data_IF_720306117727
#
_entry.id   IF_720306117727
#
_cell.length_a   1.000
_cell.length_b   1.000
_cell.length_c   1.000
_cell.angle_alpha   90.00
_cell.angle_beta   90.00
_cell.angle_gamma   90.00
#
_symmetry.space_group_name_H-M   'P 1'
#
loop_
_entity.id
_entity.type
_entity.pdbx_description
1 polymer ?
#
# COMPACT_ATOMS: atom_id res chain seq x y z
N UNK A 1 0.07 19.29 -4.70
CA UNK A 1 0.86 20.39 -4.76
C UNK A 1 1.42 20.55 -6.54
N UNK A 2 2.32 18.97 -7.13
CA UNK A 2 2.60 19.24 -8.45
C UNK A 2 1.28 19.39 -9.53
N UNK A 3 -0.06 18.49 -9.59
CA UNK A 3 -0.24 18.73 -10.65
C UNK A 3 -1.29 20.33 -11.01
N UNK A 4 -2.09 20.81 -9.95
CA UNK A 4 -3.00 21.67 -9.70
C UNK A 4 -2.14 22.77 -10.57
N UNK A 5 -1.21 23.45 -9.93
CA UNK A 5 -0.10 24.67 -10.03
C UNK A 5 0.45 24.92 -11.45
N UNK A 6 0.74 23.06 -12.21
CA UNK A 6 1.84 23.00 -13.04
C UNK A 6 1.31 22.28 -14.01
N UNK A 7 -0.37 22.48 -14.19
CA UNK A 7 -0.70 21.57 -15.05
C UNK A 7 -1.12 22.18 -16.49
N UNK A 8 -0.50 23.14 -16.86
CA UNK A 8 -0.75 24.16 -18.26
C UNK A 8 0.30 23.46 -18.71
N UNK A 9 1.27 22.57 -18.61
CA UNK A 9 2.77 22.24 -18.93
C UNK A 9 2.25 20.57 -19.79
N UNK A 10 1.10 20.31 -19.38
CA UNK A 10 1.15 18.69 -19.61
C UNK A 10 -0.50 18.91 -20.71
N UNK A 11 -0.83 18.58 -21.67
CA UNK A 11 -2.16 18.58 -22.66
C UNK A 11 -3.15 17.83 -21.60
N UNK A 12 -3.26 16.69 -21.53
CA UNK A 12 -3.86 15.83 -20.67
C UNK A 12 -4.58 16.28 -19.42
N UNK A 13 -3.69 17.19 -18.71
CA UNK A 13 -4.35 17.95 -17.26
C UNK A 13 -4.38 19.49 -18.01
N UNK A 14 -3.86 20.02 -18.88
CA UNK A 14 -4.29 21.73 -19.10
C UNK A 14 -5.51 22.19 -19.17
N UNK A 15 -6.91 21.54 -19.57
CA UNK A 15 -7.95 22.16 -19.85
C UNK A 15 -9.01 21.46 -18.79
N UNK A 16 -8.46 21.32 -16.90
CA UNK A 16 -8.82 20.70 -16.47
C UNK A 16 -9.08 19.49 -16.66
N UNK A 17 -9.41 18.61 -14.71
CA UNK A 17 -9.71 17.51 -15.00
C UNK A 17 -10.39 17.43 -13.69
N UNK A 18 -11.08 16.28 -13.82
CA UNK A 18 -11.55 15.26 -12.09
C UNK A 18 -10.68 13.96 -11.79
N UNK A 19 -10.49 13.53 -10.53
CA UNK A 19 -10.20 12.24 -9.97
C UNK A 19 -11.30 11.68 -9.87
N UNK A 20 -11.31 10.90 -10.32
CA UNK A 20 -12.58 9.31 -10.54
C UNK A 20 -11.97 8.19 -9.59
N UNK A 21 -12.70 7.29 -9.12
CA UNK A 21 -12.57 6.74 -8.10
C UNK A 21 -13.00 5.28 -8.19
N UNK A 22 -12.54 4.34 -7.98
CA UNK A 22 -12.35 2.77 -8.19
C UNK A 22 -13.63 2.30 -8.33
N UNK A 23 -14.82 2.61 -8.16
CA UNK A 23 -16.30 3.02 -8.16
C UNK A 23 -16.63 3.18 -9.10
N UNK A 24 -16.11 4.58 -10.01
CA UNK A 24 -16.51 4.59 -11.04
C UNK A 24 -15.37 4.19 -12.46
N UNK A 25 -14.31 3.68 -11.69
CA UNK A 25 -13.64 3.03 -12.82
C UNK A 25 -13.58 1.44 -13.27
N UNK A 26 -14.23 0.90 -12.11
CA UNK A 26 -15.31 -0.66 -12.00
C UNK A 26 -16.36 -0.51 -12.97
N UNK A 27 -17.23 0.39 -13.52
CA UNK A 27 -17.73 1.33 -14.19
C UNK A 27 -17.98 0.91 -15.49
N UNK A 28 -16.73 2.09 -15.95
CA UNK A 28 -16.23 1.95 -16.75
C UNK A 28 -15.65 0.70 -17.58
N UNK A 29 -14.93 -0.08 -17.06
CA UNK A 29 -14.52 -0.98 -17.37
C UNK A 29 -15.55 -1.95 -17.77
N UNK A 30 -16.88 -1.84 -16.96
CA UNK A 30 -17.84 -3.06 -17.03
C UNK A 30 -18.38 -2.47 -18.43
N UNK A 31 -18.67 -1.36 -18.62
CA UNK A 31 -19.15 -0.75 -20.14
C UNK A 31 -18.32 -1.09 -21.25
N UNK A 32 -17.31 -0.78 -21.37
CA UNK A 32 -16.62 -1.07 -22.60
C UNK A 32 -16.15 -2.65 -22.49
N UNK A 33 -16.11 -3.77 -21.55
CA UNK A 33 -16.61 -5.18 -21.59
C UNK A 33 -18.18 -5.34 -22.43
N UNK A 34 -19.14 -4.48 -22.15
CA UNK A 34 -20.02 -5.16 -22.67
C UNK A 34 -20.34 -4.69 -24.13
N UNK A 35 -19.73 -3.28 -24.27
CA UNK A 35 -19.45 -2.70 -25.94
C UNK A 35 -18.53 -3.72 -26.86
N UNK A 36 -17.77 -4.11 -25.98
CA UNK A 36 -16.83 -5.50 -26.55
C UNK A 36 -17.31 -6.54 -26.87
N UNK A 37 -18.32 -7.14 -26.28
CA UNK A 37 -18.88 -8.17 -26.41
C UNK A 37 -18.34 -9.23 -25.71
N UNK A 38 -17.11 -8.76 -24.73
CA UNK A 38 -16.13 -10.03 -23.83
C UNK A 38 -17.51 -10.06 -22.85
N UNK A 39 -17.01 -11.33 -22.57
CA UNK A 39 -17.64 -11.86 -21.27
C UNK A 39 -16.91 -12.42 -20.22
N UNK A 40 -15.96 -11.41 -19.79
CA UNK A 40 -14.69 -11.30 -18.52
C UNK A 40 -15.03 -11.82 -17.39
N UNK A 41 -15.04 -12.30 -16.64
CA UNK A 41 -15.85 -12.42 -15.04
C UNK A 41 -14.95 -11.57 -14.69
N UNK A 42 -15.50 -11.20 -13.40
CA UNK A 42 -14.72 -10.22 -12.53
C UNK A 42 -13.30 -10.68 -11.98
N UNK A 43 -12.85 -11.92 -11.98
CA UNK A 43 -11.87 -12.08 -12.11
C UNK A 43 -10.51 -12.02 -12.72
N UNK A 44 -11.25 -11.69 -13.95
CA UNK A 44 -10.48 -11.70 -15.54
C UNK A 44 -10.44 -10.45 -15.79
N UNK A 45 -11.34 -9.22 -14.92
CA UNK A 45 -11.40 -7.97 -15.03
C UNK A 45 -10.31 -7.34 -14.12
N UNK A 46 -9.80 -7.90 -12.98
CA UNK A 46 -9.06 -7.55 -11.71
C UNK A 46 -7.82 -7.82 -12.54
N UNK A 47 -7.49 -8.59 -13.53
CA UNK A 47 -6.30 -9.34 -14.05
C UNK A 47 -5.75 -7.95 -15.43
N UNK A 48 -6.90 -6.97 -15.93
CA UNK A 48 -6.42 -6.06 -17.11
C UNK A 48 -5.70 -5.00 -16.69
N UNK A 49 -4.75 -4.99 -17.30
CA UNK A 49 -3.27 -3.41 -17.02
C UNK A 49 -4.30 -2.64 -17.36
N UNK A 50 -4.59 -1.49 -16.67
CA UNK A 50 -5.32 -0.47 -16.77
C UNK A 50 -4.09 0.62 -16.61
N UNK A 51 -2.98 0.11 -16.23
CA UNK A 51 -2.20 1.64 -15.68
C UNK A 51 -1.72 1.44 -17.16
N UNK A 52 -0.78 3.36 -17.26
CA UNK A 52 -0.11 3.46 -18.45
C UNK A 52 1.13 3.60 -17.93
N UNK A 53 2.36 3.54 -18.68
CA UNK A 53 3.86 3.64 -18.81
C UNK A 53 4.19 4.63 -18.42
N UNK A 54 5.27 5.23 -18.35
CA UNK A 54 6.02 6.35 -17.89
C UNK A 54 5.63 7.32 -18.78
N UNK A 55 5.26 6.76 -20.31
CA UNK A 55 5.17 7.73 -21.69
C UNK A 55 3.92 8.17 -21.93
N UNK A 56 2.93 7.57 -21.23
CA UNK A 56 1.62 7.90 -21.10
C UNK A 56 1.17 6.65 -22.41
N UNK A 57 1.80 5.64 -22.66
CA UNK A 57 1.51 4.32 -23.49
C UNK A 57 1.00 3.35 -22.86
N UNK A 58 0.24 2.31 -23.17
CA UNK A 58 -0.33 1.15 -22.76
C UNK A 58 0.43 0.56 -22.58
N UNK A 59 0.77 -0.56 -21.72
CA UNK A 59 1.70 -1.41 -21.26
C UNK A 59 1.20 -2.58 -22.71
N UNK A 60 1.57 -3.65 -23.24
CA UNK A 60 1.56 -4.86 -24.11
C UNK A 60 1.20 -5.63 -23.06
N UNK A 61 -0.44 -5.98 -22.98
CA UNK A 61 -1.42 -6.99 -22.11
C UNK A 61 -1.94 -7.52 -22.55
N UNK A 62 -2.94 -8.67 -21.92
CA UNK A 62 -3.97 -9.32 -22.39
C UNK A 62 -5.02 -8.08 -22.01
N UNK A 63 -6.09 -7.66 -23.05
CA UNK A 63 -7.48 -7.13 -23.42
C UNK A 63 -6.57 -5.57 -23.43
N UNK A 64 -5.48 -5.15 -24.23
CA UNK A 64 -5.29 -4.03 -24.30
C UNK A 64 -6.10 -2.77 -25.15
N UNK A 65 -7.29 -3.44 -25.86
CA UNK A 65 -8.24 -2.64 -26.03
C UNK A 65 -9.12 -1.93 -25.32
N UNK A 66 -9.53 -3.13 -23.29
CA UNK A 66 -10.29 -2.36 -22.69
C UNK A 66 -9.56 -1.28 -22.29
N UNK A 67 -8.16 -1.41 -22.36
CA UNK A 67 -7.23 -0.22 -21.81
C UNK A 67 -7.15 0.89 -22.55
N UNK A 68 -7.21 0.77 -23.66
CA UNK A 68 -7.58 1.75 -24.81
C UNK A 68 -8.64 2.51 -24.71
N UNK A 69 -9.68 1.82 -24.75
CA UNK A 69 -10.91 2.64 -24.63
C UNK A 69 -11.27 3.18 -23.57
N UNK A 70 -10.74 2.66 -21.95
CA UNK A 70 -10.68 3.06 -20.59
C UNK A 70 -10.01 4.57 -21.06
N UNK A 71 -8.82 4.43 -21.27
CA UNK A 71 -7.68 5.60 -21.40
C UNK A 71 -8.79 6.92 -22.10
N UNK A 72 -9.16 6.38 -23.40
CA UNK A 72 -9.72 7.36 -24.21
C UNK A 72 -11.17 8.04 -23.93
N UNK A 73 -11.71 7.06 -23.00
CA UNK A 73 -13.33 6.90 -22.12
C UNK A 73 -12.32 8.62 -20.93
N UNK A 74 -11.82 8.06 -20.52
CA UNK A 74 -11.07 9.29 -19.28
C UNK A 74 -10.77 10.72 -19.86
N UNK A 75 -9.85 10.61 -21.10
CA UNK A 75 -9.19 12.23 -21.63
C UNK A 75 -10.81 12.66 -22.48
N UNK A 76 -11.68 11.94 -23.14
CA UNK A 76 -13.27 12.44 -23.58
C UNK A 76 -14.20 13.12 -21.90
N UNK A 77 -13.44 12.69 -21.26
CA UNK A 77 -14.06 13.24 -20.37
C UNK A 77 -13.50 14.39 -19.10
N UNK A 78 -12.17 14.57 -19.48
CA UNK A 78 -11.49 15.24 -18.75
C UNK A 78 -11.21 14.51 -17.36
N UNK A 79 -10.97 13.49 -17.33
CA UNK A 79 -10.99 12.48 -16.55
C UNK A 79 -9.14 11.74 -16.05
N UNK A 80 -9.20 11.53 -15.13
CA UNK A 80 -7.90 10.73 -14.56
C UNK A 80 -8.49 10.12 -12.94
N UNK A 81 -7.60 8.76 -12.94
CA UNK A 81 -7.28 8.00 -11.88
C UNK A 81 -6.28 8.29 -10.60
N UNK A 82 -6.49 7.12 -9.90
CA UNK A 82 -5.26 7.18 -8.98
C UNK A 82 -3.95 7.06 -9.39
N UNK A 83 -4.01 6.09 -10.13
CA UNK A 83 -2.77 5.67 -10.81
C UNK A 83 -2.20 7.21 -11.82
N UNK A 84 -2.76 7.73 -12.17
CA UNK A 84 -2.70 8.62 -12.88
C UNK A 84 -1.88 9.75 -12.57
N UNK A 85 -2.19 9.94 -11.09
CA UNK A 85 -1.90 11.22 -10.74
C UNK A 85 -0.33 11.15 -10.35
N UNK A 86 0.21 9.83 -10.08
CA UNK A 86 1.41 10.21 -9.46
C UNK A 86 2.27 10.24 -11.18
N UNK A 87 2.13 9.68 -12.62
CA UNK A 87 1.97 9.35 -13.62
C UNK A 87 2.39 11.10 -14.10
N UNK A 88 1.02 11.67 -13.70
CA UNK A 88 1.11 13.30 -14.48
C UNK A 88 2.21 13.85 -13.38
N UNK A 89 2.71 13.64 -12.06
CA UNK A 89 3.53 14.40 -11.58
C UNK A 89 4.82 13.87 -12.05
N UNK A 90 5.21 13.05 -12.42
CA UNK A 90 6.35 12.72 -13.21
C UNK A 90 6.50 13.24 -14.20
N UNK A 91 5.37 13.55 -15.38
CA UNK A 91 5.08 13.88 -16.64
C UNK A 91 5.59 15.60 -16.51
N UNK A 92 4.88 16.06 -15.28
CA UNK A 92 5.20 17.43 -15.17
C UNK A 92 6.58 18.03 -14.92
N UNK A 93 7.31 16.86 -14.06
CA UNK A 93 8.81 16.97 -13.90
C UNK A 93 9.98 16.90 -15.14
N UNK A 94 9.48 15.99 -15.86
CA UNK A 94 10.21 15.68 -16.88
C UNK A 94 9.99 16.47 -18.23
N UNK A 95 8.90 16.83 -18.54
CA UNK A 95 8.52 17.86 -19.45
C UNK A 95 9.10 19.19 -19.55
N UNK A 96 8.84 19.87 -18.22
CA UNK A 96 9.72 21.27 -18.02
C UNK A 96 10.66 21.22 -16.45
N UNK A 97 12.32 21.63 -16.67
CA UNK A 97 13.07 21.50 -16.32
C UNK A 97 12.86 22.68 -15.37
N UNK A 98 12.40 23.91 -16.30
CA UNK A 98 12.26 24.94 -15.01
C UNK A 98 10.72 24.78 -13.88
N UNK A 99 9.78 24.44 -14.39
CA UNK A 99 9.40 23.80 -13.41
C UNK A 99 9.54 22.90 -12.17
N UNK A 100 10.68 21.94 -12.60
CA UNK A 100 10.92 20.88 -11.78
C UNK A 100 11.61 21.73 -10.87
N UNK A 101 12.58 22.19 -11.31
CA UNK A 101 13.35 23.20 -10.50
C UNK A 101 12.82 23.90 -9.39
N UNK A 102 11.96 24.88 -9.98
CA UNK A 102 10.91 25.38 -9.04
C UNK A 102 10.02 24.79 -8.08
N UNK A 103 9.69 23.91 -8.42
CA UNK A 103 9.28 22.54 -6.78
C UNK A 103 10.12 22.09 -6.28
N UNK A 104 11.45 21.46 -6.80
CA UNK A 104 12.52 21.01 -5.85
C UNK A 104 13.11 22.00 -5.04
N UNK A 105 13.28 23.11 -5.45
CA UNK A 105 13.26 24.43 -4.85
C UNK A 105 13.17 24.57 -3.53
N UNK A 106 11.51 24.66 -3.24
CA UNK A 106 10.53 24.81 -2.49
C UNK A 106 10.48 23.41 -1.67
N UNK A 107 11.56 22.39 -1.99
CA UNK A 107 11.83 21.47 -1.01
C UNK A 107 12.79 21.32 -0.64
N UNK A 108 13.17 21.12 1.34
CA UNK A 108 14.40 21.01 1.67
C UNK A 108 14.26 19.82 2.39
N UNK A 109 13.34 18.99 2.05
CA UNK A 109 13.94 17.41 2.50
C UNK A 109 12.31 16.62 2.03
N UNK A 110 12.92 15.08 1.85
CA UNK A 110 12.11 14.29 1.53
C UNK A 110 12.27 12.79 2.21
N UNK A 111 11.27 12.72 2.93
CA UNK A 111 11.48 11.50 4.31
C UNK A 111 10.52 10.44 3.41
N UNK A 112 10.83 9.04 3.69
CA UNK A 112 10.18 8.20 2.57
C UNK A 112 9.97 6.85 3.59
N UNK A 113 8.78 6.79 4.66
CA UNK A 113 8.63 5.75 5.25
C UNK A 113 7.62 4.85 4.48
N UNK A 114 8.16 3.17 5.09
CA UNK A 114 7.90 2.04 4.39
C UNK A 114 8.37 2.24 2.67
N UNK A 115 9.76 2.08 2.69
CA UNK A 115 10.13 2.30 1.73
C UNK A 115 10.18 0.94 0.55
N UNK A 116 9.82 -0.14 1.30
CA UNK A 116 10.19 -1.14 0.75
C UNK A 116 8.97 -1.35 -0.09
N UNK A 117 7.51 -0.74 0.14
CA UNK A 117 6.17 -0.98 -0.34
C UNK A 117 6.45 0.33 -1.43
N UNK A 118 7.41 0.75 -1.90
CA UNK A 118 7.40 1.70 -2.93
C UNK A 118 7.76 1.46 -4.10
N UNK A 119 6.76 1.82 -5.35
CA UNK A 119 6.71 1.53 -6.56
C UNK A 119 7.76 2.03 -7.40
N UNK A 120 7.71 1.50 -8.54
CA UNK A 120 8.97 2.47 -9.89
C UNK A 120 8.26 3.80 -10.25
N UNK A 121 7.19 4.14 -9.83
CA UNK A 121 7.06 5.46 -10.48
C UNK A 121 6.75 6.99 -9.57
N UNK A 122 6.85 5.70 -8.05
CA UNK A 122 6.95 7.16 -6.92
C UNK A 122 8.56 7.35 -6.60
N UNK A 123 9.63 5.93 -7.15
CA UNK A 123 10.76 6.63 -7.25
C UNK A 123 11.46 7.37 -8.35
N UNK A 124 10.60 7.40 -9.29
CA UNK A 124 10.87 8.47 -10.70
C UNK A 124 10.99 9.41 -10.26
N UNK A 125 9.51 9.90 -9.76
CA UNK A 125 9.02 10.76 -8.92
C UNK A 125 10.06 11.53 -7.80
N UNK A 126 10.19 11.22 -7.32
CA UNK A 126 10.77 11.39 -5.73
C UNK A 126 13.01 11.34 -6.81
N UNK A 127 12.96 10.64 -7.19
CA UNK A 127 14.16 10.75 -7.93
C UNK A 127 14.34 12.31 -8.96
N UNK A 128 13.53 12.69 -9.82
CA UNK A 128 13.10 13.78 -10.39
C UNK A 128 13.50 14.79 -9.46
N UNK A 129 13.32 15.16 -8.29
CA UNK A 129 13.05 16.13 -7.36
C UNK A 129 13.97 16.59 -6.89
N UNK A 130 15.06 15.12 -6.83
CA UNK A 130 16.68 15.37 -6.09
C UNK A 130 17.43 15.46 -7.18
N UNK A 131 16.98 14.96 -8.12
CA UNK A 131 18.20 15.45 -9.52
C UNK A 131 18.05 16.92 -9.58
N UNK A 132 16.67 17.40 -9.73
CA UNK A 132 16.58 18.95 -9.96
C UNK A 132 17.31 19.83 -8.75
N UNK A 133 17.20 19.21 -7.58
CA UNK A 133 17.98 20.31 -6.53
C UNK A 133 18.86 19.26 -5.43
N UNK A 134 19.85 19.12 -5.75
CA UNK A 134 21.20 18.11 -5.10
C UNK A 134 21.18 18.57 -3.68
N UNK A 135 20.86 20.00 -3.45
CA UNK A 135 20.45 20.61 -1.48
C UNK A 135 19.33 19.27 -0.72
N UNK A 136 18.76 19.00 -1.42
CA UNK A 136 17.39 17.84 -0.90
C UNK A 136 18.62 17.06 0.46
N UNK A 137 17.80 17.22 1.51
CA UNK A 137 18.11 16.20 2.20
C UNK A 137 17.23 14.94 2.23
N UNK A 138 17.63 13.67 1.99
CA UNK A 138 16.71 12.37 1.56
C UNK A 138 17.30 11.32 2.83
N UNK A 139 15.70 10.88 3.64
CA UNK A 139 15.98 9.71 4.13
C UNK A 139 14.92 8.73 3.74
N UNK A 140 15.22 7.93 3.57
CA UNK A 140 14.64 6.58 3.13
C UNK A 140 14.52 5.47 4.33
N UNK A 141 13.25 4.91 4.91
CA UNK A 141 13.09 4.19 6.30
C UNK A 141 12.26 2.98 6.06
N UNK A 142 12.37 1.66 6.15
CA UNK A 142 11.74 0.43 5.94
C UNK A 142 12.24 -0.46 6.51
N UNK A 143 11.47 -1.50 6.26
CA UNK A 143 11.80 -2.86 6.88
C UNK A 143 11.84 -3.95 5.71
N UNK A 144 12.65 -4.63 5.05
CA UNK A 144 12.53 -5.51 3.65
C UNK A 144 11.81 -6.89 3.98
N UNK A 145 11.97 -7.13 5.62
CA UNK A 145 11.53 -8.27 6.06
C UNK A 145 9.68 -8.11 6.01
N UNK A 146 9.40 -6.90 5.63
CA UNK A 146 7.97 -6.24 6.00
C UNK A 146 7.28 -6.09 4.60
N UNK A 147 8.01 -6.37 3.61
CA UNK A 147 7.91 -6.55 2.08
C UNK A 147 6.51 -7.27 1.88
N UNK A 148 5.37 -6.78 2.36
CA UNK A 148 3.78 -7.85 1.86
C UNK A 148 3.32 -7.58 0.92
N UNK A 149 3.71 -6.64 0.20
CA UNK A 149 3.20 -6.18 -0.98
C UNK A 149 3.99 -6.42 -2.39
N UNK A 150 4.70 -7.24 -2.82
CA UNK A 150 5.49 -7.69 -3.26
C UNK A 150 4.23 -8.52 -4.49
N UNK A 151 3.23 -8.50 -4.51
CA UNK A 151 1.91 -8.72 -5.66
C UNK A 151 1.76 -7.04 -6.22
N UNK A 152 1.99 -6.38 -5.52
CA UNK A 152 1.46 -4.81 -5.70
C UNK A 152 2.73 -3.84 -6.47
N UNK A 153 3.46 -4.69 -6.94
CA UNK A 153 4.87 -4.19 -7.31
C UNK A 153 6.26 -2.96 -6.48
N UNK A 154 5.86 -3.13 -5.62
CA UNK A 154 6.41 -2.42 -4.63
C UNK A 154 8.24 -3.35 -3.93
N UNK A 155 8.73 -2.47 -4.51
CA UNK A 155 10.42 -3.19 -4.88
C UNK A 155 11.23 -2.01 -3.95
N UNK A 156 11.72 -3.09 -2.62
CA UNK A 156 12.44 -2.24 -1.90
C UNK A 156 14.28 -2.37 -3.32
N UNK A 157 14.32 -0.60 -3.44
CA UNK A 157 15.46 -0.41 -4.42
C UNK A 157 16.94 -0.79 -3.23
N UNK A 158 17.95 -1.53 -3.84
CA UNK A 158 19.48 -1.64 -3.17
C UNK A 158 19.84 0.06 -3.19
N UNK A 159 21.02 0.13 -1.94
CA UNK A 159 21.38 1.79 -2.21
C UNK A 159 21.84 2.42 -3.67
N UNK A 160 22.77 1.38 -4.26
CA UNK A 160 22.98 1.75 -5.31
C UNK A 160 22.22 1.89 -6.16
N UNK A 161 20.97 0.98 -6.30
CA UNK A 161 20.07 1.43 -7.26
C UNK A 161 19.44 2.86 -6.93
N UNK A 162 19.11 3.34 -5.73
CA UNK A 162 18.89 4.75 -5.69
C UNK A 162 20.10 5.43 -5.86
N UNK A 163 21.43 5.48 -5.39
CA UNK A 163 22.33 6.04 -5.84
C UNK A 163 22.16 6.54 -7.04
N UNK A 164 21.93 5.64 -8.17
CA UNK A 164 22.00 5.54 -9.45
C UNK A 164 21.05 6.31 -10.00
N UNK A 165 19.68 6.33 -9.63
CA UNK A 165 18.17 6.82 -9.87
C UNK A 165 18.26 8.36 -9.57
N UNK A 166 18.58 8.92 -8.13
CA UNK A 166 18.79 10.05 -7.58
C UNK A 166 19.53 10.83 -8.04
N UNK A 167 21.00 10.49 -8.26
CA UNK A 167 22.30 11.12 -7.75
C UNK A 167 22.74 11.91 -6.88
N UNK A 168 21.92 10.82 -5.83
CA UNK A 168 22.66 11.19 -4.50
C UNK A 168 23.53 10.07 -3.88
N UNK A 169 24.10 10.42 -2.82
CA UNK A 169 25.07 9.17 -2.12
C UNK A 169 24.09 8.77 -0.68
N UNK A 170 23.93 7.84 -0.57
CA UNK A 170 23.39 7.39 0.68
C UNK A 170 23.59 6.71 1.78
N UNK A 171 23.88 7.08 3.01
CA UNK A 171 24.29 5.95 3.82
C UNK A 171 23.34 5.14 4.52
N UNK A 172 23.37 4.10 4.58
CA UNK A 172 22.78 2.85 4.98
C UNK A 172 22.92 2.92 6.66
N UNK A 173 21.84 2.55 7.26
CA UNK A 173 22.20 3.02 8.54
C UNK A 173 20.91 1.59 9.57
N UNK A 174 21.35 0.38 10.30
CA UNK A 174 20.17 -0.31 10.60
C UNK A 174 19.95 0.17 12.36
N UNK A 175 18.52 -0.33 12.65
CA UNK A 175 17.99 -0.13 13.43
C UNK A 175 17.74 -1.08 14.57
N UNK A 176 18.63 -1.82 15.27
CA UNK A 176 18.93 -2.50 15.88
C UNK A 176 17.82 -2.77 17.06
N UNK A 177 17.35 -1.63 18.03
CA UNK A 177 16.43 -2.14 19.31
C UNK A 177 14.84 -2.12 18.85
N UNK A 178 14.06 -3.12 19.27
CA UNK A 178 12.77 -3.02 19.16
C UNK A 178 11.57 -2.73 20.26
N UNK A 179 11.57 -1.38 20.48
CA UNK A 179 10.86 -1.13 21.32
C UNK A 179 9.12 -1.28 21.68
N UNK A 180 8.65 -1.99 20.45
CA UNK A 180 7.16 -2.63 20.83
C UNK A 180 7.27 -3.77 21.65
N UNK A 181 8.06 -5.15 21.20
CA UNK A 181 7.70 -6.63 21.96
C UNK A 181 8.38 -6.93 22.82
N UNK A 182 8.21 -7.69 23.29
CA UNK A 182 8.91 -8.31 24.06
C UNK A 182 10.23 -9.50 23.48
N UNK A 183 11.31 -9.58 24.58
CA UNK A 183 12.47 -10.35 23.74
C UNK A 183 12.26 -12.04 23.18
N UNK A 184 10.91 -12.59 24.03
CA UNK A 184 10.72 -13.97 23.38
C UNK A 184 10.17 -13.81 22.11
N UNK A 185 8.88 -12.43 21.87
CA UNK A 185 8.60 -12.58 20.77
C UNK A 185 9.48 -11.66 19.29
N UNK A 186 10.04 -10.97 20.00
CA UNK A 186 11.48 -10.68 19.12
C UNK A 186 12.18 -12.39 18.28
N UNK A 187 12.67 -12.80 19.30
CA UNK A 187 13.15 -14.51 19.01
C UNK A 187 12.50 -15.41 18.37
N UNK A 188 10.86 -15.37 18.42
CA UNK A 188 10.14 -16.36 17.46
C UNK A 188 9.99 -15.75 16.52
N UNK A 189 9.77 -14.10 16.20
CA UNK A 189 9.31 -13.61 14.31
C UNK A 189 11.28 -13.54 14.16
N UNK A 190 12.24 -13.71 14.31
CA UNK A 190 13.74 -13.50 14.01
C UNK A 190 13.83 -14.95 13.17
N UNK A 191 13.45 -15.82 13.17
CA UNK A 191 13.26 -16.86 12.60
C UNK A 191 12.43 -17.12 11.48
N UNK A 192 11.88 -16.33 11.01
CA UNK A 192 11.47 -15.99 9.78
C UNK A 192 12.33 -14.72 9.20
N UNK A 193 13.07 -14.33 9.34
CA UNK A 193 13.69 -13.29 8.45
C UNK A 193 14.27 -13.69 7.14
N UNK A 194 14.47 -12.84 6.43
CA UNK A 194 15.08 -13.45 5.21
C UNK A 194 16.22 -13.14 4.88
N UNK A 195 16.36 -11.68 5.85
CA UNK A 195 18.12 -11.01 5.78
C UNK A 195 18.34 -11.18 7.45
N UNK A 196 19.19 -12.22 8.07
CA UNK A 196 19.83 -12.31 9.35
C UNK A 196 20.09 -11.13 10.11
N UNK A 197 19.39 -10.02 10.57
CA UNK A 197 19.91 -8.91 11.83
C UNK A 197 19.51 -9.01 13.09
N UNK A 198 20.80 -9.19 13.71
CA UNK A 198 19.85 -8.76 15.20
C UNK A 198 19.43 -7.52 15.94
N UNK A 199 18.16 -8.09 16.33
CA UNK A 199 16.97 -7.27 16.98
C UNK A 199 16.91 -7.76 18.53
N UNK A 200 17.15 -6.38 19.08
CA UNK A 200 17.29 -6.64 20.80
C UNK A 200 15.89 -5.61 21.24
N UNK A 201 14.98 -6.55 22.18
CA UNK A 201 13.65 -5.37 22.66
C UNK A 201 14.26 -4.81 23.45
N UNK A 202 14.21 -3.55 23.62
CA UNK A 202 14.86 -2.41 24.59
C UNK A 202 13.25 -1.68 25.00
N UNK A 203 12.03 -2.24 25.01
CA UNK A 203 10.65 -1.76 25.63
C UNK A 203 10.46 -1.85 26.94
N UNK A 204 9.74 -1.25 27.91
CA UNK A 204 9.70 -1.84 29.10
C UNK A 204 9.21 -2.91 29.63
N UNK A 205 8.41 -3.77 28.51
CA UNK A 205 7.77 -5.22 28.33
C UNK A 205 9.23 -6.08 27.77
N UNK A 206 10.82 -6.15 27.82
CA UNK A 206 11.31 -7.00 27.05
C UNK A 206 11.54 -7.94 28.07
N UNK A 207 11.28 -8.26 29.25
CA UNK A 207 11.31 -9.31 29.91
C UNK A 207 9.91 -10.26 30.31
N UNK A 208 9.04 -9.38 29.59
CA UNK A 208 7.16 -10.10 29.69
C UNK A 208 8.00 -11.73 28.87
N UNK A 209 7.61 -12.71 29.55
CA UNK A 209 7.23 -14.14 29.03
C UNK A 209 6.12 -13.85 27.80
N UNK A 210 5.35 -13.47 27.95
CA UNK A 210 4.03 -13.25 27.05
C UNK A 210 3.67 -14.74 27.01
N UNK A 211 2.70 -15.05 25.85
CA UNK A 211 2.43 -16.35 25.58
C UNK A 211 2.22 -16.84 24.31
N UNK A 212 2.98 -17.75 23.81
CA UNK A 212 3.27 -18.39 22.38
C UNK A 212 2.46 -19.42 22.13
N UNK A 213 1.90 -19.97 21.51
CA UNK A 213 0.91 -21.32 21.59
C UNK A 213 0.84 -21.69 19.62
N UNK A 214 0.69 -22.76 19.60
CA UNK A 214 0.53 -23.09 18.21
C UNK A 214 -0.47 -24.40 18.39
N UNK A 215 -1.61 -24.08 17.74
CA UNK A 215 -2.79 -25.16 17.85
C UNK A 215 -2.88 -26.10 16.59
N UNK A 216 -2.96 -27.07 15.93
CA UNK A 216 -3.20 -27.93 15.17
C UNK A 216 -4.08 -28.45 15.01
N UNK A 217 -4.68 -28.72 16.11
CA UNK A 217 -6.35 -29.76 16.56
C UNK A 217 -7.66 -29.03 16.28
N UNK A 218 -7.59 -27.63 16.54
CA UNK A 218 -9.02 -27.21 16.70
C UNK A 218 -9.26 -27.09 14.73
N UNK A 219 -10.45 -27.41 15.04
CA UNK A 219 -11.20 -27.25 13.40
C UNK A 219 -11.56 -26.23 12.87
N UNK A 220 -11.81 -25.87 11.73
CA UNK A 220 -11.98 -24.60 11.51
C UNK A 220 -13.93 -24.19 12.01
N UNK A 221 -14.76 -25.10 12.03
CA UNK A 221 -15.68 -25.07 12.72
C UNK A 221 -15.46 -24.67 14.07
N UNK A 222 -14.90 -25.11 15.22
CA UNK A 222 -14.57 -25.08 16.26
C UNK A 222 -13.53 -23.45 16.59
N UNK A 223 -13.02 -23.09 15.41
CA UNK A 223 -12.19 -22.02 15.79
C UNK A 223 -12.68 -20.26 16.26
N UNK A 224 -13.87 -20.17 15.89
CA UNK A 224 -14.61 -19.12 16.09
C UNK A 224 -14.99 -19.52 17.66
N UNK A 225 -15.46 -20.69 18.23
CA UNK A 225 -15.68 -20.93 19.85
C UNK A 225 -14.63 -21.21 20.41
N UNK A 226 -13.67 -21.22 19.83
CA UNK A 226 -12.27 -21.26 20.84
C UNK A 226 -11.74 -19.50 21.20
N UNK A 227 -11.43 -18.72 20.01
CA UNK A 227 -11.23 -17.60 19.84
C UNK A 227 -12.35 -17.06 20.77
N UNK A 228 -13.47 -16.92 20.69
CA UNK A 228 -14.36 -16.70 21.37
C UNK A 228 -13.93 -16.66 23.28
N UNK A 229 -13.67 -17.90 23.13
CA UNK A 229 -13.48 -18.11 24.71
C UNK A 229 -12.04 -17.30 25.17
N UNK A 230 -10.81 -17.46 24.54
CA UNK A 230 -9.88 -16.81 24.50
C UNK A 230 -9.90 -15.14 24.72
N UNK A 231 -11.00 -14.59 24.02
CA UNK A 231 -11.41 -12.89 24.14
C UNK A 231 -11.60 -12.88 25.07
N UNK A 232 -12.64 -13.78 25.67
CA UNK A 232 -13.75 -13.42 27.66
C UNK A 232 -12.82 -13.65 28.37
N UNK A 233 -11.64 -14.79 28.29
CA UNK A 233 -10.55 -15.16 29.16
C UNK A 233 -9.91 -14.03 29.43
N UNK A 234 -9.59 -13.20 28.38
CA UNK A 234 -8.71 -11.98 28.52
C UNK A 234 -9.17 -10.48 29.06
N UNK A 235 -10.56 -10.55 28.94
CA UNK A 235 -11.34 -9.45 29.30
C UNK A 235 -11.50 -9.62 30.49
N UNK A 236 -12.13 -10.86 31.18
CA UNK A 236 -12.33 -11.51 32.61
C UNK A 236 -10.92 -11.06 33.27
N UNK A 237 -9.72 -11.19 32.63
CA UNK A 237 -8.13 -10.62 33.94
C UNK A 237 -8.38 -9.05 33.25
N UNK A 238 -9.09 -8.70 32.85
CA UNK A 238 -8.83 -6.81 33.31
C UNK A 238 -8.14 -6.56 31.68
N UNK A 239 -7.69 -7.36 30.85
CA UNK A 239 -7.42 -6.83 29.52
C UNK A 239 -9.00 -5.56 28.73
N UNK A 240 -8.47 -4.76 28.15
CA UNK A 240 -9.73 -3.76 27.75
C UNK A 240 -9.41 -4.16 26.06
N UNK A 241 -10.98 -4.36 25.58
CA UNK A 241 -10.98 -4.82 24.39
C UNK A 241 -9.87 -4.15 23.28
N UNK A 242 -10.14 -3.01 23.14
CA UNK A 242 -8.65 -2.50 22.17
C UNK A 242 -7.72 -2.75 22.32
N UNK A 243 -7.24 -3.53 23.19
CA UNK A 243 -5.72 -3.87 23.49
C UNK A 243 -5.72 -5.71 22.92
N UNK A 244 -7.11 -6.15 22.47
CA UNK A 244 -7.50 -7.46 21.70
C UNK A 244 -7.29 -6.99 19.95
N UNK A 245 -6.22 -8.15 19.79
CA UNK A 245 -6.11 -7.96 17.77
C UNK A 245 -6.51 -9.34 17.41
N UNK A 246 -7.24 -9.73 16.31
CA UNK A 246 -7.74 -11.02 15.43
C UNK A 246 -6.86 -10.67 14.47
N UNK A 247 -6.27 -11.45 13.54
CA UNK A 247 -5.46 -11.28 12.63
C UNK A 247 -5.86 -13.16 12.07
N UNK A 248 -6.20 -12.35 10.33
CA UNK A 248 -6.40 -13.61 9.85
C UNK A 248 -5.49 -13.57 7.93
N UNK A 249 -5.17 -14.60 7.47
CA UNK A 249 -4.46 -14.43 6.31
C UNK A 249 -5.20 -13.86 5.13
N UNK A 250 -6.69 -13.70 5.00
CA UNK A 250 -7.80 -13.17 4.49
C UNK A 250 -9.06 -12.34 5.55
N UNK A 251 -9.06 -11.69 4.27
CA UNK A 251 -11.07 -10.65 5.36
C UNK A 251 -12.28 -11.47 5.28
N UNK A 252 -12.27 -12.45 4.13
CA UNK A 252 -13.54 -13.03 4.47
C UNK A 252 -13.64 -14.26 5.43
N UNK A 253 -12.73 -15.05 6.16
CA UNK A 253 -13.13 -15.23 7.08
C UNK A 253 -12.95 -14.69 8.23
N UNK A 254 -13.08 -13.37 8.72
CA UNK A 254 -13.14 -12.52 9.48
C UNK A 254 -14.56 -11.92 9.60
N UNK A 255 -15.25 -11.79 8.79
CA UNK A 255 -16.39 -11.39 8.64
C UNK A 255 -17.83 -12.06 9.26
N UNK A 256 -17.48 -13.22 8.63
CA UNK A 256 -18.12 -14.36 9.18
C UNK A 256 -17.95 -14.91 10.68
N UNK A 257 -16.32 -14.45 11.95
CA UNK A 257 -16.31 -14.48 12.97
C UNK A 257 -16.57 -13.03 13.43
N UNK A 258 -16.59 -12.33 12.84
CA UNK A 258 -17.21 -10.89 13.34
C UNK A 258 -18.31 -10.72 13.68
N UNK A 259 -19.02 -11.00 12.71
CA UNK A 259 -20.80 -11.46 13.40
C UNK A 259 -21.36 -12.07 14.95
N UNK A 260 -20.31 -13.67 14.20
CA UNK A 260 -20.50 -14.39 15.64
C UNK A 260 -20.09 -13.65 16.71
N UNK A 261 -18.65 -13.36 17.04
CA UNK A 261 -18.22 -12.73 18.06
C UNK A 261 -19.21 -11.65 18.77
N UNK A 262 -19.57 -10.56 17.64
CA UNK A 262 -20.65 -9.57 17.92
C UNK A 262 -22.12 -10.13 18.62
N UNK A 263 -22.83 -11.00 18.42
CA UNK A 263 -23.36 -12.48 19.14
C UNK A 263 -23.10 -12.44 19.95
N UNK A 264 -22.19 -13.04 20.59
CA UNK A 264 -22.04 -14.21 21.61
C UNK A 264 -21.24 -13.40 22.70
N UNK A 265 -20.81 -11.94 22.15
CA UNK A 265 -19.83 -11.14 23.43
C UNK A 265 -20.19 -9.72 23.07
N UNK A 266 -22.05 -9.24 23.26
CA UNK A 266 -22.96 -8.22 23.25
C UNK A 266 -21.79 -7.10 23.79
N UNK A 267 -21.41 -7.36 24.86
CA UNK A 267 -20.59 -6.45 25.71
C UNK A 267 -19.34 -5.51 25.17
N UNK A 268 -18.61 -6.49 24.32
CA UNK A 268 -17.05 -6.00 23.50
C UNK A 268 -17.98 -5.14 22.47
N UNK A 269 -17.19 -3.96 22.09
CA UNK A 269 -16.55 -3.06 21.04
C UNK A 269 -16.09 -3.93 20.15
N UNK A 270 -16.53 -4.40 19.21
CA UNK A 270 -15.84 -4.79 17.67
C UNK A 270 -15.48 -3.96 16.61
N UNK A 271 -14.17 -3.11 16.51
CA UNK A 271 -14.10 -2.36 15.78
C UNK A 271 -13.68 -3.49 14.00
N UNK A 272 -13.84 -2.78 12.77
CA UNK A 272 -13.14 -3.07 12.11
C UNK A 272 -14.35 -4.33 11.20
N UNK A 273 -15.22 -4.92 11.24
CA UNK A 273 -15.54 -5.82 10.98
C UNK A 273 -16.00 -5.75 9.72
N UNK A 274 -16.41 -4.61 8.72
CA UNK A 274 -16.51 -3.89 7.63
C UNK A 274 -15.63 -3.37 7.10
N UNK A 275 -14.22 -2.81 7.41
CA UNK A 275 -13.05 -2.58 7.44
C UNK A 275 -12.63 -3.67 6.79
N UNK A 276 -12.50 -3.29 5.44
CA UNK A 276 -11.36 -4.71 4.41
C UNK A 276 -10.53 -3.08 4.93
N UNK A 277 -9.14 -3.14 4.41
CA UNK A 277 -7.81 -2.38 4.25
C UNK A 277 -7.97 -1.94 3.22
N UNK A 278 -8.19 -2.71 2.08
CA UNK A 278 -9.15 -2.11 0.83
C UNK A 278 -10.64 -1.57 0.89
N UNK A 279 -10.68 0.03 0.99
CA UNK A 279 -11.96 0.51 1.15
C UNK A 279 -13.34 -0.11 0.16
N UNK A 280 -14.07 -1.19 0.08
CA UNK A 280 -15.44 -1.09 -0.94
C UNK A 280 -16.08 -0.55 -0.55
N UNK A 281 -16.12 0.60 -0.68
CA UNK A 281 -17.84 1.52 -0.12
C UNK A 281 -18.90 0.82 -0.83
N UNK A 282 -19.53 0.21 -0.33
CA UNK A 282 -21.19 -0.43 -0.78
C UNK A 282 -21.88 1.04 -0.30
N UNK A 283 -22.05 1.77 -1.30
CA UNK A 283 -23.19 2.62 -1.26
C UNK A 283 -24.63 2.18 -2.36
#
# INVERSE_FOLDING_TARGET
FIIYPFKMNLSRVSKGFTIIDDYTQRAYVSQINNMLNLNLKTYELNKIDLSLSHDFKINEVQYTQVSEMYHTMLEKNKEIDFDMILLVAYKILTVNSNVARNIASNIRAIYVDEFQDTRELQYNVIAKLLQNNPQIQSMFVGDIDQAIYGSLDGIAKSVEELEMLTSHTFQSKTLHGCYRSNQRLVDFYSNFQSCPYEIESRGNNKNDRGFISYDCKVTKEDLPNIIKNIIKEKIESGIHEKDICVLAPQHYPLFSLGEYLKKELPYCNFDAINISPIKVNNH
#
